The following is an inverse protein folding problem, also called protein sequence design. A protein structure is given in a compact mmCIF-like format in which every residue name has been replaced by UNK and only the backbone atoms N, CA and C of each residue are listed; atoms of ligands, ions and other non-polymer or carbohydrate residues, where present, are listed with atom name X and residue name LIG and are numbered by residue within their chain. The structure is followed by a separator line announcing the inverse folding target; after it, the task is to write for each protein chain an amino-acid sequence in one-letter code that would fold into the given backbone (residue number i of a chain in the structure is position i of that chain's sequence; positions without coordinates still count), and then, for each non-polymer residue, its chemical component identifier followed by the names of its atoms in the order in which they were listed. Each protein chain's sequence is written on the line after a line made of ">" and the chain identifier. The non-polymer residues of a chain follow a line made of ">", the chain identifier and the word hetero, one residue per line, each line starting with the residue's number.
data_IF_873342314528
#
_entry.id   IF_873342314528
#
_cell.length_a   1.000
_cell.length_b   1.000
_cell.length_c   1.000
_cell.angle_alpha   90.00
_cell.angle_beta   90.00
_cell.angle_gamma   90.00
#
_symmetry.space_group_name_H-M   'P 1'
#
loop_
_entity.id
_entity.type
_entity.pdbx_description
1 polymer ?
#
# COMPACT_ATOMS: atom_id res chain seq x y z
N UNK A 1 -14.46 9.41 -11.31
CA UNK A 1 -14.95 7.82 -11.36
C UNK A 1 -16.58 7.59 -10.02
N UNK A 2 -15.39 7.20 -8.98
CA UNK A 2 -16.61 7.06 -7.76
C UNK A 2 -17.40 7.99 -7.52
N UNK A 3 -17.00 9.38 -7.28
CA UNK A 3 -17.69 10.26 -6.90
C UNK A 3 -19.01 10.52 -7.94
N UNK A 4 -18.57 10.13 -9.20
CA UNK A 4 -19.73 10.81 -10.13
C UNK A 4 -21.00 9.45 -10.22
N UNK A 5 -20.28 8.45 -9.90
CA UNK A 5 -21.15 7.36 -9.89
C UNK A 5 -21.67 7.08 -8.45
N UNK A 6 -21.39 7.65 -7.05
CA UNK A 6 -22.26 7.76 -5.99
C UNK A 6 -23.09 8.55 -6.06
N UNK A 7 -22.85 9.86 -6.82
CA UNK A 7 -23.87 11.27 -7.03
C UNK A 7 -25.05 10.28 -7.85
N UNK A 8 -24.78 9.45 -9.28
CA UNK A 8 -25.87 8.62 -9.67
C UNK A 8 -26.53 8.06 -9.00
N UNK A 9 -26.18 7.13 -7.98
CA UNK A 9 -26.84 6.11 -6.88
C UNK A 9 -27.78 6.52 -6.50
N UNK A 10 -26.87 7.79 -5.68
CA UNK A 10 -27.56 8.37 -4.45
C UNK A 10 -28.33 9.37 -5.08
N UNK A 11 -28.63 9.65 -6.06
CA UNK A 11 -29.49 11.23 -6.60
C UNK A 11 -29.10 12.21 -6.06
N UNK A 12 -27.46 12.54 -5.95
CA UNK A 12 -27.08 13.83 -5.53
C UNK A 12 -27.25 14.78 -6.10
N UNK A 13 -27.54 16.32 -6.29
CA UNK A 13 -27.45 17.56 -7.33
C UNK A 13 -25.15 17.37 -7.14
N UNK A 14 -25.31 18.11 -8.31
CA UNK A 14 -23.93 18.39 -8.89
C UNK A 14 -23.04 18.78 -7.78
N UNK A 15 -23.29 19.22 -6.69
CA UNK A 15 -22.24 20.34 -5.61
C UNK A 15 -22.21 19.83 -4.64
N UNK A 16 -23.54 18.64 -4.30
CA UNK A 16 -23.74 18.09 -2.72
C UNK A 16 -22.70 17.52 -2.53
N UNK A 17 -22.42 17.29 -0.67
CA UNK A 17 -20.96 16.51 -0.37
C UNK A 17 -21.37 15.24 -0.62
N UNK A 18 -20.40 14.24 -1.51
CA UNK A 18 -20.35 12.89 -1.65
C UNK A 18 -20.19 12.12 -0.58
N UNK A 19 -19.10 12.72 0.46
CA UNK A 19 -18.43 11.79 1.82
C UNK A 19 -19.54 11.35 2.78
N UNK A 20 -20.52 11.31 2.44
CA UNK A 20 -21.75 11.11 3.82
C UNK A 20 -22.57 10.12 2.86
N UNK A 21 -22.52 9.71 1.52
CA UNK A 21 -23.18 8.71 0.61
C UNK A 21 -21.89 7.78 0.16
N UNK A 22 -20.94 7.82 0.21
CA UNK A 22 -20.11 7.14 0.21
C UNK A 22 -19.67 6.01 1.73
N UNK A 23 -19.95 6.90 2.60
CA UNK A 23 -19.84 5.92 3.89
C UNK A 23 -21.23 5.37 4.14
N UNK A 24 -22.32 6.06 4.05
CA UNK A 24 -23.81 5.28 3.81
C UNK A 24 -23.57 3.57 2.79
N UNK A 25 -23.27 4.08 1.59
CA UNK A 25 -22.95 2.72 0.58
C UNK A 25 -21.66 2.04 0.94
N UNK A 26 -21.67 2.27 2.33
CA UNK A 26 -20.29 1.22 2.44
C UNK A 26 -18.79 1.10 1.48
N UNK A 27 -18.81 2.27 0.78
CA UNK A 27 -17.53 2.34 0.25
C UNK A 27 -16.29 2.74 0.14
N UNK A 28 -15.45 1.57 0.24
CA UNK A 28 -14.16 2.19 0.61
C UNK A 28 -13.50 3.69 -0.81
N UNK A 29 -13.14 4.66 0.04
CA UNK A 29 -12.51 5.57 -1.09
C UNK A 29 -11.36 5.20 -1.80
N UNK A 30 -11.22 5.67 -2.77
CA UNK A 30 -10.49 5.48 -3.92
C UNK A 30 -9.00 5.39 -3.25
N UNK A 31 -8.61 6.44 -2.57
CA UNK A 31 -7.25 6.51 -2.06
C UNK A 31 -7.09 5.41 -1.20
N UNK A 32 -8.02 5.10 -0.23
CA UNK A 32 -7.88 3.70 0.44
C UNK A 32 -7.74 2.08 -0.33
N UNK A 33 -8.16 2.28 -1.27
CA UNK A 33 -8.52 1.13 -2.41
C UNK A 33 -7.25 0.99 -2.57
N UNK A 34 -6.54 2.23 -3.40
CA UNK A 34 -5.04 2.14 -4.05
C UNK A 34 -3.97 1.49 -2.88
N UNK A 35 -4.43 2.43 -1.64
CA UNK A 35 -2.79 1.77 -0.57
C UNK A 35 -3.19 0.14 -0.52
N UNK A 36 -4.73 -0.45 0.14
CA UNK A 36 -5.12 -1.71 0.25
C UNK A 36 -4.64 -2.50 -1.40
N UNK A 37 -5.08 -2.49 -2.19
CA UNK A 37 -4.25 -2.71 -3.43
C UNK A 37 -2.68 -3.21 -3.40
N UNK A 38 -2.16 -1.78 -3.46
CA UNK A 38 -0.47 -1.81 -3.30
C UNK A 38 -0.18 -2.25 -1.95
N UNK A 39 -0.66 -2.66 -1.18
CA UNK A 39 -0.17 -3.34 0.10
C UNK A 39 -0.45 -4.87 -0.19
N UNK A 40 -0.75 -5.16 -0.73
CA UNK A 40 -1.43 -6.57 -1.25
C UNK A 40 -0.32 -7.31 -2.18
N UNK A 41 -0.07 -6.27 -3.02
CA UNK A 41 0.75 -6.73 -4.51
C UNK A 41 2.39 -6.29 -3.31
N UNK A 42 2.78 -5.86 -2.94
CA UNK A 42 4.11 -5.58 -1.70
C UNK A 42 3.96 -6.38 -0.63
N UNK A 43 3.42 -6.98 -0.24
CA UNK A 43 3.05 -8.29 0.32
C UNK A 43 3.35 -9.89 -0.66
N UNK A 44 2.43 -9.95 -1.39
CA UNK A 44 3.09 -11.39 -2.59
C UNK A 44 4.51 -10.97 -2.65
N UNK A 45 5.00 -9.54 -3.10
CA UNK A 45 6.39 -9.65 -3.53
C UNK A 45 7.14 -10.24 -2.20
N UNK A 46 6.70 -9.50 -1.06
CA UNK A 46 7.74 -9.81 0.24
C UNK A 46 7.53 -11.80 0.44
N UNK A 47 6.68 -11.80 0.49
CA UNK A 47 6.21 -13.33 0.57
C UNK A 47 6.82 -14.50 -0.35
N UNK A 48 6.52 -14.01 -1.68
CA UNK A 48 7.02 -15.04 -2.61
C UNK A 48 8.40 -14.61 -3.57
N UNK A 49 9.14 -13.60 -3.27
CA UNK A 49 10.19 -12.99 -3.72
C UNK A 49 9.86 -12.86 -4.78
N UNK A 50 8.91 -12.90 -5.86
CA UNK A 50 8.48 -12.37 -7.06
C UNK A 50 7.29 -11.60 -6.99
N UNK A 51 7.58 -10.56 -8.87
CA UNK A 51 8.34 -10.98 -9.94
C UNK A 51 10.02 -10.00 -9.12
N UNK A 52 10.95 -11.07 -9.38
CA UNK A 52 12.25 -10.42 -9.50
C UNK A 52 12.90 -8.73 -9.03
N UNK A 53 12.42 -8.49 -10.22
CA UNK A 53 13.28 -6.69 -10.72
C UNK A 53 12.12 -5.69 -9.26
N UNK A 54 11.17 -6.34 -8.81
CA UNK A 54 10.43 -5.63 -7.92
C UNK A 54 10.98 -6.05 -6.18
N UNK A 55 11.51 -7.05 -5.81
CA UNK A 55 12.02 -7.55 -4.75
C UNK A 55 13.54 -7.08 -4.92
N UNK A 56 14.25 -6.99 -5.55
CA UNK A 56 15.15 -6.36 -5.67
C UNK A 56 15.42 -5.01 -5.19
N UNK A 57 13.97 -4.24 -5.26
CA UNK A 57 14.01 -3.12 -5.08
C UNK A 57 13.77 -2.76 -3.44
N UNK A 58 13.65 -3.56 -2.90
CA UNK A 58 13.12 -3.87 -1.82
C UNK A 58 14.16 -4.12 -0.82
N UNK A 59 14.87 -3.34 0.13
CA UNK A 59 16.15 -3.86 1.41
C UNK A 59 15.50 -3.68 2.24
N UNK A 60 15.49 -4.73 3.54
CA UNK A 60 15.62 -4.33 4.88
C UNK A 60 16.23 -3.70 5.43
N UNK A 61 16.18 -2.86 6.33
CA UNK A 61 16.80 -2.29 7.15
C UNK A 61 18.52 -3.06 7.85
N UNK A 62 17.85 -4.67 8.08
CA UNK A 62 18.63 -5.64 8.95
C UNK A 62 19.75 -5.93 7.32
N UNK A 63 19.73 -5.84 6.19
CA UNK A 63 20.45 -6.59 5.27
C UNK A 63 21.59 -5.68 4.98
N UNK A 64 21.33 -4.29 5.14
CA UNK A 64 22.18 -3.11 5.00
C UNK A 64 23.46 -2.96 6.43
N UNK A 65 22.68 -3.23 7.51
CA UNK A 65 23.85 -3.55 8.60
C UNK A 65 23.46 -4.06 9.77
N UNK A 66 23.98 -5.43 10.05
CA UNK A 66 24.43 -6.46 11.34
C UNK A 66 23.74 -5.60 12.52
N UNK A 67 23.22 -4.54 12.86
CA UNK A 67 23.22 -3.67 13.80
C UNK A 67 21.56 -4.19 14.60
N UNK A 68 21.28 -4.53 15.56
CA UNK A 68 20.19 -5.34 16.43
C UNK A 68 19.66 -4.23 16.69
N UNK A 69 18.84 -3.37 15.41
CA UNK A 69 17.49 -1.50 16.12
C UNK A 69 16.59 -1.99 16.31
N UNK A 70 15.62 -1.32 16.75
CA UNK A 70 14.17 -2.13 17.12
C UNK A 70 13.25 -1.66 15.96
N UNK A 71 14.13 -1.22 15.05
CA UNK A 71 13.68 -0.58 13.26
C UNK A 71 14.27 -1.87 12.74
N UNK A 72 15.03 -2.88 12.78
CA UNK A 72 15.67 -3.94 12.06
C UNK A 72 14.72 -4.66 10.85
N UNK A 73 13.42 -4.69 11.40
CA UNK A 73 12.67 -5.02 10.33
C UNK A 73 11.64 -4.27 9.49
N UNK A 74 12.15 -3.12 9.31
CA UNK A 74 11.53 -2.08 8.26
C UNK A 74 12.36 -1.60 7.08
N UNK A 75 11.25 -1.59 6.12
CA UNK A 75 12.32 -1.36 4.87
C UNK A 75 12.71 0.31 4.67
N UNK A 76 14.56 -0.13 4.09
CA UNK A 76 14.80 1.11 3.88
C UNK A 76 14.62 2.11 2.75
N UNK A 77 14.25 3.35 3.05
CA UNK A 77 13.89 4.12 2.26
C UNK A 77 15.04 5.25 1.07
N UNK A 78 15.18 5.09 -0.27
CA UNK A 78 16.68 5.30 -0.82
C UNK A 78 16.32 6.96 -0.77
N UNK A 79 17.30 7.33 -0.55
CA UNK A 79 17.58 8.46 -0.84
C UNK A 79 17.66 9.48 -1.77
N UNK A 80 16.67 10.05 -2.25
CA UNK A 80 16.34 11.03 -3.50
C UNK A 80 16.41 12.28 -3.43
N UNK A 81 16.42 12.50 -4.46
CA UNK A 81 16.30 14.31 -4.08
C UNK A 81 14.70 15.18 -4.81
N UNK A 82 14.41 14.23 -5.79
CA UNK A 82 13.15 14.92 -6.52
C UNK A 82 12.09 14.42 -5.73
N UNK A 83 11.11 15.19 -5.84
CA UNK A 83 9.10 14.80 -5.22
C UNK A 83 9.02 13.93 -6.18
N UNK A 84 9.53 13.86 -7.68
CA UNK A 84 8.76 12.75 -8.45
C UNK A 84 9.27 11.14 -8.20
N UNK A 85 10.39 11.35 -7.23
CA UNK A 85 11.16 9.82 -7.31
C UNK A 85 10.06 9.41 -5.60
N UNK A 86 9.45 10.45 -5.18
CA UNK A 86 8.43 9.97 -4.22
C UNK A 86 7.63 9.26 -4.15
N UNK A 87 7.17 9.32 -5.74
CA UNK A 87 5.57 8.34 -6.27
C UNK A 87 6.12 7.13 -6.77
N UNK A 88 7.82 7.12 -7.04
CA UNK A 88 8.22 5.43 -7.28
C UNK A 88 7.54 4.54 -6.51
N UNK A 89 7.81 3.27 -7.18
CA UNK A 89 7.49 2.36 -6.24
C UNK A 89 8.70 1.75 -5.23
N UNK A 90 9.85 2.21 -5.17
CA UNK A 90 10.94 1.92 -4.13
C UNK A 90 10.74 3.00 -2.91
N UNK A 91 10.33 4.01 -3.27
CA UNK A 91 9.58 5.17 -1.83
C UNK A 91 8.37 4.98 -1.26
N UNK A 92 7.49 4.10 -2.24
CA UNK A 92 6.02 4.09 -1.89
C UNK A 92 6.05 2.60 -0.68
N UNK A 93 6.33 1.40 -1.07
CA UNK A 93 6.99 0.85 -0.61
C UNK A 93 7.17 0.12 0.36
N UNK A 94 8.62 0.95 0.44
CA UNK A 94 9.14 1.67 2.30
C UNK A 94 8.11 2.41 2.87
N UNK A 95 7.58 3.44 2.40
CA UNK A 95 6.58 4.35 3.31
C UNK A 95 5.30 3.78 3.33
N UNK A 96 4.85 2.59 2.67
CA UNK A 96 4.06 2.42 3.15
C UNK A 96 3.55 0.98 4.11
N UNK A 97 4.82 0.38 3.71
CA UNK A 97 5.28 -1.04 4.60
C UNK A 97 6.05 -0.38 6.07
N UNK A 98 6.29 0.34 6.37
CA UNK A 98 6.41 0.80 7.69
C UNK A 98 5.35 1.35 8.12
N UNK A 99 4.61 2.40 7.83
CA UNK A 99 3.54 3.03 7.94
C UNK A 99 2.33 1.73 8.51
N UNK A 100 2.37 0.90 7.82
CA UNK A 100 1.03 -0.01 8.31
C UNK A 100 1.67 -1.66 8.98
N UNK A 101 3.11 -1.62 9.05
CA UNK A 101 3.75 -2.85 9.47
C UNK A 101 2.86 -3.55 10.12
N UNK A 102 2.36 -2.90 11.12
CA UNK A 102 1.69 -3.37 12.46
C UNK A 102 0.38 -3.76 12.35
N UNK A 103 -0.12 -3.80 11.15
CA UNK A 103 -1.63 -3.79 10.84
C UNK A 103 -1.49 -4.92 9.70
N UNK A 104 0.05 -5.03 8.92
CA UNK A 104 -0.22 -6.17 8.27
C UNK A 104 0.40 -7.69 8.82
N UNK A 105 -0.77 -8.42 9.45
CA UNK A 105 -0.12 -9.68 9.55
C UNK A 105 -0.12 -10.69 8.28
N UNK A 106 1.00 -11.81 8.48
CA UNK A 106 0.91 -12.88 7.48
C UNK A 106 -1.14 -13.19 7.36
N UNK A 107 -1.16 -12.80 6.46
CA UNK A 107 -2.65 -13.45 5.94
C UNK A 107 -2.26 -14.92 4.94
N UNK A 108 -2.68 -15.64 6.53
CA UNK A 108 -2.03 -17.33 6.05
C UNK A 108 -2.52 -18.38 5.03
N UNK A 109 -3.62 -17.55 4.40
CA UNK A 109 -4.74 -18.56 3.82
C UNK A 109 -4.03 -18.03 1.78
N UNK A 110 -3.02 -18.00 1.91
CA UNK A 110 -2.60 -18.79 0.13
C UNK A 110 -1.68 -19.82 0.81
N UNK A 111 -2.05 -21.00 1.36
CA UNK A 111 -1.67 -21.87 0.90
C UNK A 111 -2.06 -22.46 -0.84
N UNK A 112 -0.63 -22.63 -1.12
CA UNK A 112 -0.66 -23.04 -2.69
C UNK A 112 -1.08 -24.62 -2.15
N UNK A 113 -2.28 -24.83 -2.87
CA UNK A 113 -2.36 -26.40 -3.10
C UNK A 113 -1.50 -26.41 -3.97
N UNK A 114 -0.70 -27.43 -3.64
CA UNK A 114 0.72 -28.39 -5.10
C UNK A 114 -0.92 -29.44 -5.02
#
# INVERSE_FOLDING_TARGET
>A
IQNSCCRYTCGLRRCDHVTASINQLGWLKVHNLFIYSFLNLLFTVLQTSCPVYLSEKLTFRNDIHNKSTRHKQMLSIPRHRSTMFQRSFSYQSAKLYNAYKHFISPCRDFKKKA
#
